data_IF_797972653921
#
_entry.id   IF_797972653921
#
_cell.length_a   1.000
_cell.length_b   1.000
_cell.length_c   1.000
_cell.angle_alpha   90.00
_cell.angle_beta   90.00
_cell.angle_gamma   90.00
#
_symmetry.space_group_name_H-M   'P 1'
#
loop_
_entity.id
_entity.type
_entity.pdbx_description
1 polymer ?
#
# COMPACT_ATOMS: atom_id res chain seq x y z
N UNK A 1 10.66 29.19 -42.41
CA UNK A 1 9.99 27.88 -41.74
C UNK A 1 10.90 27.68 -41.03
N UNK A 2 10.19 28.38 -39.82
CA UNK A 2 10.66 28.54 -38.64
C UNK A 2 10.38 27.17 -37.56
N UNK A 3 11.07 26.15 -37.07
CA UNK A 3 10.47 25.49 -36.31
C UNK A 3 9.81 25.99 -35.34
N UNK A 4 8.53 25.23 -35.07
CA UNK A 4 8.43 24.99 -34.09
C UNK A 4 8.82 24.65 -32.55
N UNK A 5 8.54 25.56 -31.45
CA UNK A 5 9.22 24.55 -29.89
C UNK A 5 9.04 22.78 -30.36
N UNK A 6 9.86 22.26 -29.82
CA UNK A 6 9.65 21.00 -29.20
C UNK A 6 8.98 20.82 -27.87
N UNK A 7 7.36 20.15 -27.86
CA UNK A 7 6.98 20.11 -26.63
C UNK A 7 8.12 19.70 -25.65
N UNK A 8 8.11 20.23 -24.21
CA UNK A 8 8.92 19.89 -22.95
C UNK A 8 8.90 18.48 -22.93
N UNK A 9 9.44 17.61 -23.06
CA UNK A 9 9.70 15.91 -22.68
C UNK A 9 8.99 15.69 -21.47
N UNK A 10 7.85 14.42 -21.60
CA UNK A 10 7.25 14.29 -20.09
C UNK A 10 8.22 14.36 -19.13
N UNK A 11 7.34 14.79 -17.64
CA UNK A 11 8.01 14.37 -16.79
C UNK A 11 7.71 13.08 -16.10
N UNK A 12 9.09 12.92 -15.64
CA UNK A 12 9.16 11.71 -14.83
C UNK A 12 8.14 11.57 -13.45
N UNK A 13 7.72 10.33 -12.94
CA UNK A 13 7.09 9.93 -12.26
C UNK A 13 7.66 10.57 -10.67
N UNK A 14 8.91 10.62 -10.42
CA UNK A 14 9.79 11.24 -9.43
C UNK A 14 9.69 12.52 -9.42
N UNK A 15 9.57 13.32 -10.69
CA UNK A 15 9.72 14.57 -10.41
C UNK A 15 8.12 15.35 -10.48
N UNK A 16 7.25 14.56 -10.76
CA UNK A 16 5.95 14.80 -10.51
C UNK A 16 5.53 14.56 -8.94
N UNK A 17 5.83 13.68 -8.29
CA UNK A 17 5.97 12.99 -7.21
C UNK A 17 6.79 14.37 -6.22
N UNK A 18 7.63 15.05 -6.38
CA UNK A 18 8.99 15.45 -5.82
C UNK A 18 8.09 17.11 -5.48
N UNK A 19 6.90 17.39 -6.57
CA UNK A 19 6.25 18.84 -6.53
C UNK A 19 4.89 18.54 -5.41
N UNK A 20 4.44 16.83 -5.09
CA UNK A 20 3.21 17.54 -4.43
C UNK A 20 3.69 17.73 -2.91
N UNK A 21 2.82 18.51 -2.73
CA UNK A 21 2.67 19.25 -1.21
C UNK A 21 1.97 18.05 -0.55
N UNK A 22 1.92 17.38 0.35
CA UNK A 22 0.96 16.30 1.16
C UNK A 22 -0.14 17.60 2.28
N UNK A 23 -1.37 16.49 2.21
CA UNK A 23 -2.40 17.37 3.34
C UNK A 23 -1.78 16.63 4.64
N UNK A 24 -1.93 17.12 5.52
CA UNK A 24 -2.32 16.88 6.78
C UNK A 24 -3.09 15.77 6.59
N UNK A 25 -2.91 14.28 7.35
CA UNK A 25 -3.40 13.20 7.45
C UNK A 25 -4.68 13.19 8.02
N UNK A 26 -4.64 13.85 9.32
CA UNK A 26 -5.64 14.38 9.83
C UNK A 26 -7.29 14.77 9.26
N UNK A 27 -6.61 16.12 8.55
CA UNK A 27 -7.87 16.60 7.54
C UNK A 27 -8.35 15.42 6.62
N UNK A 28 -7.17 14.54 5.72
CA UNK A 28 -8.48 13.61 5.28
C UNK A 28 -9.03 12.63 6.13
N UNK A 29 -8.91 12.03 7.11
CA UNK A 29 -9.05 10.92 7.81
C UNK A 29 -10.52 12.56 8.10
N UNK A 30 -10.69 13.04 8.88
CA UNK A 30 -11.80 14.05 9.43
C UNK A 30 -12.41 14.02 7.94
N UNK A 31 -12.26 14.23 6.68
CA UNK A 31 -13.29 14.26 5.92
C UNK A 31 -13.65 13.02 5.09
N UNK A 32 -13.18 11.51 5.91
CA UNK A 32 -13.51 10.43 5.23
C UNK A 32 -14.39 9.86 6.36
N UNK A 33 -14.40 10.92 7.45
CA UNK A 33 -15.45 10.49 8.98
C UNK A 33 -14.94 9.82 9.87
N UNK A 34 -13.70 9.45 9.79
CA UNK A 34 -12.93 9.31 10.35
C UNK A 34 -12.61 9.73 12.15
N UNK A 35 -13.25 9.04 13.73
CA UNK A 35 -12.82 9.91 14.29
C UNK A 35 -11.22 9.94 15.02
N UNK A 36 -11.05 11.25 15.27
CA UNK A 36 -9.60 12.10 15.83
C UNK A 36 -9.08 10.58 16.52
N UNK A 37 -9.56 10.28 17.82
CA UNK A 37 -9.39 9.13 18.61
C UNK A 37 -9.24 7.83 17.81
N UNK A 38 -9.38 7.62 16.76
CA UNK A 38 -9.30 6.10 16.01
C UNK A 38 -7.88 6.70 15.39
N UNK A 39 -7.56 7.85 14.99
CA UNK A 39 -6.03 8.33 14.35
C UNK A 39 -4.87 7.69 15.19
N UNK A 40 -3.97 7.20 14.54
CA UNK A 40 -2.62 6.82 15.30
C UNK A 40 -1.63 7.44 13.94
N UNK A 41 -1.49 8.54 13.95
CA UNK A 41 -0.22 9.02 12.84
C UNK A 41 0.83 8.72 12.80
N UNK A 42 1.37 8.29 12.03
CA UNK A 42 2.84 7.85 11.67
C UNK A 42 3.63 9.15 10.85
N UNK A 43 3.82 10.06 12.25
CA UNK A 43 4.21 11.45 11.34
C UNK A 43 3.18 12.38 10.61
N UNK A 44 3.09 13.23 9.61
CA UNK A 44 2.26 14.46 9.46
C UNK A 44 0.98 13.12 8.14
N UNK A 45 1.98 12.37 7.99
CA UNK A 45 0.84 11.93 6.32
C UNK A 45 0.52 10.48 6.18
N UNK A 46 0.94 9.87 6.97
CA UNK A 46 0.27 8.54 7.41
C UNK A 46 -0.23 8.24 8.48
N UNK A 47 -1.56 7.72 8.67
CA UNK A 47 -1.93 7.49 10.41
C UNK A 47 -2.38 5.77 9.92
N UNK A 48 -2.20 5.08 10.86
CA UNK A 48 -3.53 3.86 11.10
C UNK A 48 -4.57 3.96 11.62
N UNK A 49 -5.44 3.41 11.59
CA UNK A 49 -6.88 3.27 12.14
C UNK A 49 -6.95 2.41 12.60
N UNK A 50 -7.48 2.85 14.04
CA UNK A 50 -7.63 1.60 14.91
C UNK A 50 -9.24 0.89 14.52
N UNK A 51 -8.74 -0.39 14.90
CA UNK A 51 -10.02 -0.99 14.14
C UNK A 51 -11.79 -1.02 15.56
N UNK A 52 -11.33 -0.30 16.42
CA UNK A 52 -12.75 0.45 17.05
C UNK A 52 -13.49 1.31 16.16
N UNK A 53 -12.82 1.89 15.43
CA UNK A 53 -13.43 2.45 14.38
C UNK A 53 -14.62 1.84 13.79
N UNK A 54 -14.31 0.84 13.51
CA UNK A 54 -15.12 -0.04 13.15
C UNK A 54 -16.61 -0.28 14.06
N UNK A 55 -16.68 -0.16 15.28
CA UNK A 55 -17.62 -0.64 15.98
C UNK A 55 -18.54 0.97 16.22
N UNK A 56 -18.11 1.95 15.86
CA UNK A 56 -18.70 3.20 15.45
C UNK A 56 -20.08 3.27 15.11
N UNK A 57 -21.22 3.79 15.04
CA UNK A 57 -22.29 3.58 14.33
C UNK A 57 -22.08 5.08 12.85
N UNK A 58 -22.35 3.86 11.86
CA UNK A 58 -22.21 4.27 10.66
C UNK A 58 -23.41 5.63 10.04
N UNK A 59 -22.60 6.76 10.04
CA UNK A 59 -23.90 7.82 9.73
C UNK A 59 -23.72 7.71 8.02
N UNK A 60 -24.99 7.86 7.37
CA UNK A 60 -25.49 7.76 5.75
C UNK A 60 -25.55 6.83 5.25
N UNK A 61 -25.82 7.11 3.82
CA UNK A 61 -26.67 6.04 2.99
C UNK A 61 -24.87 4.72 2.64
N UNK A 62 -25.37 3.62 2.13
CA UNK A 62 -24.94 2.17 2.35
C UNK A 62 -23.61 3.03 1.29
N UNK A 63 -22.00 2.61 1.12
CA UNK A 63 -21.21 3.02 0.34
C UNK A 63 -20.85 1.76 -0.89
N UNK A 64 -21.34 2.52 -2.15
CA UNK A 64 -20.74 1.81 -3.49
C UNK A 64 -19.41 0.93 -3.02
N UNK A 65 -19.19 -0.17 -3.60
CA UNK A 65 -17.72 -0.87 -3.60
C UNK A 65 -17.35 -0.87 -5.38
N UNK A 66 -16.63 -0.55 -5.71
CA UNK A 66 -16.13 -0.42 -6.95
C UNK A 66 -14.66 -1.15 -7.19
N UNK A 67 -15.00 -2.61 -7.82
CA UNK A 67 -13.77 -3.29 -8.30
C UNK A 67 -13.01 -3.05 -9.63
N UNK A 68 -11.88 -2.76 -9.56
CA UNK A 68 -10.87 -2.38 -10.58
C UNK A 68 -10.31 -3.59 -10.87
N UNK A 69 -10.37 -3.83 -12.28
CA UNK A 69 -9.42 -5.53 -12.78
C UNK A 69 -8.89 -5.08 -13.93
N UNK A 70 -8.20 -5.91 -14.68
CA UNK A 70 -7.07 -6.05 -15.56
C UNK A 70 -7.47 -7.07 -16.69
N UNK A 71 -6.89 -6.84 -17.79
CA UNK A 71 -6.90 -8.37 -18.53
C UNK A 71 -5.68 -9.29 -18.18
N UNK A 72 -5.82 -10.21 -18.85
CA UNK A 72 -4.15 -10.59 -18.92
C UNK A 72 -2.83 -10.25 -18.19
N UNK A 73 -1.97 -9.85 -17.93
CA UNK A 73 -1.03 -8.97 -18.03
C UNK A 73 0.13 -9.41 -19.03
N UNK A 74 0.17 -8.49 -19.94
CA UNK A 74 1.46 -8.23 -20.90
C UNK A 74 2.78 -7.12 -20.76
N UNK A 75 3.72 -7.57 -21.31
CA UNK A 75 4.60 -6.79 -20.78
C UNK A 75 4.32 -5.15 -20.83
N UNK A 76 3.64 -4.73 -21.87
CA UNK A 76 3.43 -3.33 -22.22
C UNK A 76 2.70 -2.46 -20.80
N UNK A 77 2.35 -3.50 -19.88
CA UNK A 77 2.01 -3.29 -18.51
C UNK A 77 0.45 -2.40 -18.98
N UNK A 78 -0.63 -2.65 -18.12
CA UNK A 78 -1.54 -2.27 -18.11
C UNK A 78 -2.58 -1.42 -17.38
N UNK A 79 -1.53 -0.77 -16.39
CA UNK A 79 -1.95 0.79 -15.78
C UNK A 79 -2.85 0.37 -14.73
N UNK A 80 -3.45 -0.47 -14.14
CA UNK A 80 -4.36 -0.97 -13.39
C UNK A 80 -4.67 -0.06 -11.97
N UNK A 81 -3.25 0.26 -11.21
CA UNK A 81 -2.91 0.92 -10.50
C UNK A 81 -3.45 2.49 -10.93
N UNK A 82 -2.99 2.99 -11.66
CA UNK A 82 -3.08 4.31 -12.23
C UNK A 82 -4.61 4.77 -12.52
N UNK A 83 -5.15 3.33 -13.04
CA UNK A 83 -6.53 3.91 -13.32
C UNK A 83 -7.22 3.56 -12.37
N UNK A 84 -7.10 3.16 -11.20
CA UNK A 84 -7.89 3.22 -9.89
C UNK A 84 -7.79 4.31 -9.60
N UNK A 85 -6.51 5.29 -8.97
CA UNK A 85 -5.99 6.13 -8.78
C UNK A 85 -6.78 7.35 -9.15
N UNK A 86 -6.69 7.04 -10.04
CA UNK A 86 -7.40 7.92 -11.52
C UNK A 86 -9.10 8.57 -11.29
N UNK A 87 -9.24 7.09 -11.28
CA UNK A 87 -11.00 6.99 -11.03
C UNK A 87 -11.20 7.96 -9.73
N UNK A 88 -10.85 7.55 -8.53
CA UNK A 88 -10.94 8.06 -7.15
C UNK A 88 -10.93 9.90 -7.32
N UNK A 89 -9.77 9.99 -8.05
CA UNK A 89 -9.30 11.65 -8.27
C UNK A 89 -10.68 12.29 -9.55
N UNK A 90 -10.95 11.53 -10.06
CA UNK A 90 -12.33 11.99 -10.68
C UNK A 90 -13.23 12.14 -10.10
N UNK A 91 -13.87 11.21 -9.15
CA UNK A 91 -14.75 11.23 -8.51
C UNK A 91 -15.07 12.62 -7.55
N UNK A 92 -13.66 12.56 -7.26
CA UNK A 92 -13.24 13.40 -6.30
C UNK A 92 -13.54 14.65 -6.76
N UNK A 93 -13.79 14.56 -8.30
CA UNK A 93 -13.85 16.14 -8.55
C UNK A 93 -15.11 16.36 -9.04
N UNK A 94 -15.73 15.36 -9.17
CA UNK A 94 -17.62 15.04 -9.06
C UNK A 94 -18.01 15.76 -8.05
N UNK A 95 -17.41 15.64 -6.95
CA UNK A 95 -17.94 16.10 -5.63
C UNK A 95 -18.36 14.64 -4.47
N UNK A 96 -18.22 13.61 -5.50
CA UNK A 96 -18.25 12.22 -4.38
C UNK A 96 -17.31 12.04 -3.18
N UNK A 97 -17.67 11.88 -2.43
CA UNK A 97 -16.51 11.00 -1.05
C UNK A 97 -16.63 9.80 -1.35
N UNK A 98 -15.24 9.59 -1.92
CA UNK A 98 -14.39 8.16 -2.38
C UNK A 98 -13.09 7.76 -1.31
N UNK A 99 -12.86 6.82 -1.26
CA UNK A 99 -11.73 6.14 -0.79
C UNK A 99 -11.22 4.91 -1.38
N UNK A 100 -9.75 5.07 -1.47
CA UNK A 100 -8.86 3.83 -2.37
C UNK A 100 -8.69 3.21 -0.67
N UNK A 101 -8.49 1.63 -1.66
CA UNK A 101 -8.10 0.52 -1.06
C UNK A 101 -6.87 -0.05 -1.60
N UNK A 102 -5.61 -0.22 -1.59
CA UNK A 102 -4.84 -0.53 -2.35
C UNK A 102 -3.57 -1.36 -1.68
N UNK A 103 -2.93 -2.10 -2.47
CA UNK A 103 -1.96 -3.58 -1.84
C UNK A 103 -0.51 -3.03 -1.27
N UNK A 104 0.19 -2.61 -0.31
CA UNK A 104 1.44 -2.23 0.23
C UNK A 104 2.06 -3.12 -0.78
N UNK A 105 3.16 -2.41 -1.23
CA UNK A 105 4.37 -3.05 -1.89
C UNK A 105 5.40 -3.65 -0.99
N UNK A 106 5.94 -5.05 -1.65
CA UNK A 106 6.78 -5.53 -1.40
C UNK A 106 8.29 -4.27 -1.17
N UNK A 107 9.30 -4.97 -0.45
CA UNK A 107 10.52 -3.87 -0.29
C UNK A 107 11.64 -4.44 -1.36
N UNK A 108 11.28 -5.88 -1.62
CA UNK A 108 12.56 -6.40 -2.15
C UNK A 108 12.74 -5.82 -3.36
N UNK A 109 11.13 -5.55 -4.46
CA UNK A 109 11.36 -5.01 -5.72
C UNK A 109 11.71 -4.04 -6.00
N UNK A 110 11.63 -2.86 -4.52
CA UNK A 110 12.13 -1.93 -4.79
C UNK A 110 13.50 -1.57 -5.00
N UNK A 111 14.42 -2.48 -4.67
CA UNK A 111 15.72 -1.93 -5.19
C UNK A 111 16.54 -3.11 -6.52
N UNK A 112 15.26 -3.39 -7.28
CA UNK A 112 15.34 -3.83 -8.41
C UNK A 112 14.58 -3.29 -9.62
N UNK A 113 14.28 -3.80 -10.27
CA UNK A 113 13.61 -3.57 -11.58
C UNK A 113 12.04 -2.91 -11.76
N UNK A 114 11.11 -2.76 -10.39
CA UNK A 114 10.01 -2.31 -10.52
C UNK A 114 9.83 -0.85 -9.52
N UNK A 115 9.73 -0.02 -10.58
CA UNK A 115 9.62 1.41 -9.79
C UNK A 115 7.87 1.72 -9.36
N UNK A 116 7.85 1.86 -8.34
CA UNK A 116 6.69 2.15 -8.01
C UNK A 116 5.15 1.31 -8.05
N UNK A 117 4.60 0.70 -6.90
CA UNK A 117 3.02 0.03 -6.97
C UNK A 117 2.23 1.18 -6.76
N UNK A 118 2.50 2.52 -6.57
CA UNK A 118 1.94 3.69 -6.01
C UNK A 118 1.13 4.29 -7.16
N UNK A 119 1.13 3.67 -8.39
CA UNK A 119 0.84 4.60 -9.60
C UNK A 119 1.84 5.63 -10.13
N UNK A 120 1.10 6.08 -11.58
CA UNK A 120 2.10 6.47 -12.15
C UNK A 120 1.63 8.08 -12.70
N UNK A 121 2.24 9.05 -13.62
CA UNK A 121 1.97 9.95 -13.82
C UNK A 121 1.29 11.15 -13.04
N UNK A 122 0.26 11.36 -13.01
CA UNK A 122 -0.81 12.47 -12.59
C UNK A 122 -1.00 11.69 -10.89
N UNK A 123 -1.17 10.74 -11.35
CA UNK A 123 -2.29 9.62 -10.73
C UNK A 123 -1.69 8.50 -9.71
N UNK A 124 -0.99 9.01 -8.51
CA UNK A 124 -0.26 8.92 -7.85
C UNK A 124 -0.35 8.74 -6.64
N UNK A 125 -0.47 7.99 -5.46
CA UNK A 125 -0.40 7.45 -4.25
C UNK A 125 0.73 8.45 -3.11
N UNK A 126 0.82 9.37 -2.53
CA UNK A 126 2.14 9.76 -1.73
C UNK A 126 1.93 9.64 0.17
N UNK A 127 3.01 9.97 0.64
CA UNK A 127 4.36 9.71 0.08
C UNK A 127 5.02 8.82 -0.27
N UNK A 128 5.17 8.60 -1.49
CA UNK A 128 5.84 7.13 -2.63
C UNK A 128 7.15 6.27 -1.63
N UNK A 129 7.82 7.38 -1.58
CA UNK A 129 9.43 6.64 -0.43
C UNK A 129 8.88 6.36 0.26
N UNK A 130 8.13 6.67 1.09
CA UNK A 130 7.41 6.02 2.76
C UNK A 130 7.00 4.57 2.62
N UNK A 131 6.11 4.76 0.86
CA UNK A 131 5.52 3.54 0.78
C UNK A 131 6.60 2.31 0.62
N UNK A 132 7.14 2.65 -0.61
CA UNK A 132 8.28 1.45 -1.24
C UNK A 132 9.07 1.37 -0.14
N UNK A 133 8.96 1.74 1.44
CA UNK A 133 10.66 1.57 2.19
C UNK A 133 9.78 0.44 3.40
N UNK A 134 9.89 0.93 3.94
CA UNK A 134 9.11 0.26 5.97
C UNK A 134 7.81 1.04 5.84
N UNK A 135 7.18 1.33 5.44
CA UNK A 135 6.02 2.39 5.81
C UNK A 135 5.52 2.53 6.94
N UNK A 136 4.63 1.63 7.62
CA UNK A 136 4.28 1.76 8.87
C UNK A 136 4.68 0.07 9.77
N UNK A 137 5.28 -0.35 9.09
CA UNK A 137 6.26 -2.03 9.53
C UNK A 137 5.25 -3.17 9.40
N UNK A 138 3.93 -3.05 8.74
CA UNK A 138 3.36 -3.93 8.41
C UNK A 138 4.06 -5.44 8.12
N UNK A 139 4.65 -5.12 7.42
CA UNK A 139 5.76 -6.54 6.85
C UNK A 139 6.79 -6.78 7.96
N UNK A 140 7.21 -5.65 8.52
CA UNK A 140 7.96 -5.96 9.33
C UNK A 140 7.43 -7.26 10.27
N UNK A 141 6.30 -6.93 11.11
CA UNK A 141 4.98 -7.22 11.60
C UNK A 141 5.05 -8.97 11.54
N UNK A 142 4.70 -8.76 9.85
CA UNK A 142 4.56 -10.03 9.09
C UNK A 142 5.58 -11.40 9.15
N UNK A 143 6.82 -10.57 9.00
CA UNK A 143 7.96 -11.45 8.75
C UNK A 143 8.24 -11.81 10.63
N UNK A 144 8.29 -10.59 11.44
CA UNK A 144 8.59 -11.39 12.86
C UNK A 144 7.70 -12.90 13.31
N UNK A 145 6.26 -12.51 13.06
CA UNK A 145 5.39 -13.11 13.22
C UNK A 145 5.44 -14.48 12.48
N UNK A 146 5.74 -14.53 11.55
CA UNK A 146 6.28 -16.14 10.64
C UNK A 146 7.81 -16.80 11.07
N UNK A 147 8.89 -15.96 11.44
CA UNK A 147 9.76 -16.19 11.72
C UNK A 147 10.20 -16.64 13.60
N UNK A 148 9.21 -16.40 13.80
CA UNK A 148 8.64 -16.76 15.23
C UNK A 148 7.62 -18.31 15.19
N UNK A 149 6.87 -18.55 14.48
CA UNK A 149 6.35 -19.52 14.71
C UNK A 149 7.40 -20.71 14.10
N UNK A 150 8.29 -20.17 12.87
CA UNK A 150 9.64 -20.95 12.26
C UNK A 150 10.39 -21.47 13.43
N UNK A 151 10.55 -20.42 14.27
CA UNK A 151 11.72 -20.88 15.62
C UNK A 151 11.41 -21.66 16.39
N UNK A 152 9.77 -21.22 16.57
CA UNK A 152 8.80 -22.51 18.01
C UNK A 152 8.96 -23.79 17.37
N UNK A 153 8.72 -24.45 16.25
CA UNK A 153 8.65 -25.62 15.50
C UNK A 153 10.04 -25.72 15.60
N UNK A 154 10.82 -25.53 15.47
CA UNK A 154 12.43 -25.74 15.38
C UNK A 154 12.68 -26.19 17.02
N UNK A 155 12.43 -24.90 17.70
CA UNK A 155 12.94 -25.44 19.05
C UNK A 155 12.46 -26.46 19.70
N UNK A 156 10.69 -26.97 19.53
CA UNK A 156 10.16 -27.89 20.06
C UNK A 156 10.46 -29.80 19.69
N UNK A 157 10.79 -29.17 18.38
CA UNK A 157 11.41 -30.53 17.60
C UNK A 157 12.62 -30.59 18.67
N UNK A 158 13.43 -29.57 18.81
CA UNK A 158 14.83 -29.58 19.16
C UNK A 158 14.62 -30.40 20.82
N UNK A 159 14.18 -29.78 21.74
CA UNK A 159 13.48 -30.26 23.16
C UNK A 159 12.18 -30.82 23.13
N UNK A 160 12.76 -32.35 23.09
CA UNK A 160 11.37 -33.34 23.37
C UNK A 160 10.82 -33.66 22.28
N UNK A 161 10.51 -32.56 21.69
CA UNK A 161 9.50 -33.56 20.11
C UNK A 161 8.17 -34.09 20.37
N UNK A 162 7.35 -33.46 21.62
CA UNK A 162 6.19 -34.48 22.54
C UNK A 162 5.29 -34.56 21.24
N UNK A 163 5.21 -33.84 20.07
CA UNK A 163 4.45 -34.01 18.81
C UNK A 163 4.41 -35.04 18.05
N UNK A 164 5.56 -35.63 17.77
CA UNK A 164 6.27 -36.73 17.33
C UNK A 164 6.72 -35.67 15.67
N UNK A 165 6.75 -34.41 15.60
CA UNK A 165 6.93 -33.63 13.85
C UNK A 165 7.88 -34.60 13.51
N UNK A 166 7.76 -34.80 12.39
CA UNK A 166 8.83 -35.51 11.60
C UNK A 166 9.45 -34.06 10.39
N UNK A 167 10.56 -33.18 10.57
CA UNK A 167 11.50 -32.33 10.08
C UNK A 167 11.15 -32.24 9.26
N UNK A 168 11.21 -33.58 7.99
CA UNK A 168 11.32 -33.52 6.67
C UNK A 168 9.51 -33.25 5.94
N UNK A 169 8.66 -33.48 6.88
CA UNK A 169 7.18 -32.86 6.09
C UNK A 169 7.10 -31.71 6.70
N UNK A 170 7.74 -31.14 7.59
CA UNK A 170 7.85 -29.42 7.68
C UNK A 170 7.89 -28.79 7.07
N UNK A 171 6.27 -27.99 6.16
CA UNK A 171 5.88 -27.22 5.26
C UNK A 171 6.17 -25.49 4.99
N UNK A 172 5.77 -25.36 7.01
CA UNK A 172 6.77 -23.73 7.25
C UNK A 172 7.69 -23.39 6.81
N UNK A 173 7.71 -22.44 6.33
CA UNK A 173 9.38 -21.71 5.96
C UNK A 173 9.58 -20.59 6.85
N UNK A 174 10.83 -20.30 6.87
CA UNK A 174 10.96 -18.75 7.11
C UNK A 174 11.01 -17.62 5.75
N UNK A 175 10.60 -16.31 6.06
CA UNK A 175 10.55 -15.79 5.09
C UNK A 175 11.43 -14.42 5.14
N UNK A 176 11.48 -13.57 4.36
CA UNK A 176 12.11 -12.45 4.55
C UNK A 176 12.24 -11.56 3.23
N UNK A 177 11.41 -9.81 3.35
CA UNK A 177 11.09 -9.36 2.39
C UNK A 177 12.17 -8.66 1.41
N UNK A 178 13.26 -10.00 1.02
CA UNK A 178 13.69 -9.17 0.16
C UNK A 178 14.39 -10.19 -0.87
N UNK A 179 14.54 -10.28 -2.15
CA UNK A 179 14.84 -10.56 -3.31
C UNK A 179 16.44 -10.87 -3.67
#
# INVERSE_FOLDING_TARGET
>A
MTASPSSPAPRTDVEIAREFTARPIGEIAQALGVHEDDVLPYGREIAKVHSGALERPRTGPESKLILVSAITPTPAGEGKTTTTIGLGQAFTQLGESVCLALREPSLGPCMGVKGGACGGGYSQVMPMDRINLHFTGDFHAITSANNLLASLIDSHIHFKNKLGIDPRRVVWRRVMDMN
#
